data_IF_127324358686
#
_entry.id   IF_127324358686
#
_cell.length_a   1.000
_cell.length_b   1.000
_cell.length_c   1.000
_cell.angle_alpha   90.00
_cell.angle_beta   90.00
_cell.angle_gamma   90.00
#
_symmetry.space_group_name_H-M   'P 1'
#
loop_
_entity.id
_entity.type
_entity.pdbx_description
1 polymer ?
#
# COMPACT_ATOMS: atom_id res chain seq x y z
N UNK A 1 -6.18 -23.65 -32.81
CA UNK A 1 -4.94 -22.77 -33.92
C UNK A 1 -3.84 -22.29 -32.87
N UNK A 2 -2.90 -22.96 -34.02
CA UNK A 2 -1.40 -23.15 -33.04
C UNK A 2 -0.43 -22.34 -33.91
N UNK A 3 0.62 -21.70 -33.32
CA UNK A 3 1.42 -21.32 -34.25
C UNK A 3 2.28 -21.45 -35.28
N UNK A 4 2.13 -22.83 -35.20
CA UNK A 4 2.31 -23.57 -36.88
C UNK A 4 1.33 -23.54 -37.63
N UNK A 5 0.21 -23.32 -37.53
CA UNK A 5 -0.82 -22.39 -38.45
C UNK A 5 -0.66 -21.21 -38.78
N UNK A 6 -0.37 -20.38 -38.06
CA UNK A 6 -0.36 -19.05 -38.38
C UNK A 6 1.58 -19.20 -39.45
N UNK A 7 2.67 -19.81 -38.79
CA UNK A 7 3.32 -20.17 -40.21
C UNK A 7 3.56 -20.84 -40.97
N UNK A 8 2.66 -21.20 -41.17
CA UNK A 8 1.80 -22.29 -42.57
C UNK A 8 1.39 -20.99 -43.99
N UNK A 9 0.75 -20.76 -42.96
CA UNK A 9 -0.58 -19.07 -43.66
C UNK A 9 0.34 -17.87 -43.99
N UNK A 10 1.10 -18.01 -43.12
CA UNK A 10 2.34 -16.88 -43.33
C UNK A 10 3.48 -17.03 -44.50
N UNK A 11 3.96 -18.13 -44.92
CA UNK A 11 4.76 -18.48 -45.58
C UNK A 11 6.26 -18.75 -45.13
N UNK A 12 6.21 -18.93 -43.61
CA UNK A 12 7.12 -18.88 -42.40
C UNK A 12 7.52 -19.64 -41.77
N UNK A 13 8.77 -19.99 -41.01
CA UNK A 13 9.07 -20.79 -39.52
C UNK A 13 8.23 -20.40 -38.63
N UNK A 14 7.62 -21.69 -37.53
CA UNK A 14 7.08 -20.99 -36.57
C UNK A 14 8.23 -19.95 -35.64
N UNK A 15 9.61 -20.27 -35.65
CA UNK A 15 10.60 -19.28 -34.99
C UNK A 15 10.67 -18.22 -35.75
N UNK A 16 9.97 -17.17 -36.82
CA UNK A 16 10.15 -16.21 -37.75
C UNK A 16 8.71 -15.53 -36.96
N UNK A 17 7.65 -16.49 -36.90
CA UNK A 17 6.41 -16.27 -35.93
C UNK A 17 6.74 -15.66 -34.71
N UNK A 18 7.57 -16.57 -34.00
CA UNK A 18 7.78 -15.97 -32.70
C UNK A 18 8.91 -15.06 -32.42
N UNK A 19 9.27 -14.15 -33.59
CA UNK A 19 10.36 -13.47 -33.70
C UNK A 19 9.48 -11.79 -34.06
N UNK A 20 8.82 -12.31 -34.78
CA UNK A 20 7.39 -11.36 -35.06
C UNK A 20 6.57 -10.47 -34.07
N UNK A 21 6.11 -11.87 -33.22
CA UNK A 21 5.67 -11.70 -32.01
C UNK A 21 6.16 -10.56 -30.81
N UNK A 22 7.41 -10.93 -30.56
CA UNK A 22 8.71 -10.24 -29.99
C UNK A 22 8.99 -8.89 -30.80
N UNK A 23 8.84 -8.45 -32.03
CA UNK A 23 8.80 -7.37 -32.81
C UNK A 23 10.37 -7.47 -32.98
N UNK A 24 10.83 -8.45 -33.06
CA UNK A 24 12.26 -8.30 -33.16
C UNK A 24 12.48 -8.00 -34.49
N UNK A 25 13.65 -6.85 -34.17
CA UNK A 25 14.73 -5.76 -35.24
C UNK A 25 15.04 -6.50 -36.52
N UNK A 26 15.36 -7.86 -36.57
CA UNK A 26 15.47 -8.69 -37.80
C UNK A 26 14.93 -9.02 -39.07
N UNK A 27 13.40 -8.80 -38.32
CA UNK A 27 12.78 -9.23 -39.12
C UNK A 27 11.85 -8.22 -39.81
N UNK A 28 11.89 -7.95 -40.78
CA UNK A 28 11.17 -6.89 -42.12
C UNK A 28 9.85 -6.86 -41.82
N UNK A 29 9.74 -5.12 -41.95
CA UNK A 29 8.14 -5.02 -41.69
C UNK A 29 6.72 -5.65 -42.43
N UNK A 30 6.92 -5.66 -44.00
CA UNK A 30 5.96 -6.68 -44.93
C UNK A 30 6.01 -7.68 -44.12
N UNK A 31 7.15 -8.43 -43.60
CA UNK A 31 6.52 -9.97 -43.26
C UNK A 31 6.26 -9.70 -41.37
N UNK A 32 6.25 -9.11 -40.86
CA UNK A 32 5.75 -8.22 -39.41
C UNK A 32 4.29 -8.24 -39.92
N UNK A 33 4.07 -7.35 -40.74
CA UNK A 33 2.63 -6.35 -41.27
C UNK A 33 1.77 -8.04 -41.80
N UNK A 34 2.06 -9.16 -42.59
CA UNK A 34 1.64 -10.00 -42.69
C UNK A 34 1.45 -11.14 -41.76
N UNK A 35 2.17 -11.32 -41.25
CA UNK A 35 2.18 -12.48 -40.09
C UNK A 35 0.81 -11.61 -39.25
N UNK A 36 0.98 -10.58 -38.55
CA UNK A 36 0.10 -9.98 -37.53
C UNK A 36 -1.27 -10.00 -38.44
N UNK A 37 -1.11 -9.65 -39.86
CA UNK A 37 -2.45 -9.53 -40.08
C UNK A 37 -3.19 -11.43 -40.35
N UNK A 38 -3.07 -12.50 -40.38
CA UNK A 38 -2.59 -13.59 -40.61
C UNK A 38 -3.06 -13.84 -38.93
N UNK A 39 -2.46 -13.60 -37.61
CA UNK A 39 -2.86 -13.76 -36.74
C UNK A 39 -4.45 -13.18 -36.13
N UNK A 40 -4.55 -11.85 -37.01
CA UNK A 40 -5.53 -11.75 -36.91
C UNK A 40 -7.06 -11.99 -37.22
N UNK A 41 -6.80 -12.47 -38.76
CA UNK A 41 -7.78 -13.56 -39.26
C UNK A 41 -8.10 -14.96 -38.75
N UNK A 42 -7.17 -15.22 -38.43
CA UNK A 42 -7.20 -16.69 -37.61
C UNK A 42 -7.60 -16.32 -35.86
N UNK A 43 -7.65 -15.16 -35.80
CA UNK A 43 -8.15 -15.14 -33.90
C UNK A 43 -7.32 -16.05 -33.27
N UNK A 44 -5.90 -15.89 -33.60
CA UNK A 44 -4.88 -16.63 -32.76
C UNK A 44 -3.81 -15.23 -31.95
N UNK A 45 -4.39 -15.90 -30.72
CA UNK A 45 -3.40 -15.27 -29.94
C UNK A 45 -1.90 -15.73 -29.04
N UNK A 46 -0.92 -15.25 -29.15
CA UNK A 46 0.10 -15.97 -28.60
C UNK A 46 -0.57 -16.35 -27.17
N UNK A 47 -0.02 -17.53 -26.97
CA UNK A 47 -0.06 -18.02 -25.15
C UNK A 47 0.66 -17.49 -24.21
N UNK A 48 0.48 -16.54 -23.62
CA UNK A 48 1.47 -15.95 -22.58
C UNK A 48 1.89 -17.24 -21.28
N UNK A 49 1.37 -18.18 -21.53
CA UNK A 49 2.30 -19.31 -20.42
C UNK A 49 3.29 -19.48 -20.91
N UNK A 50 3.13 -19.67 -22.78
CA UNK A 50 4.70 -20.63 -23.87
C UNK A 50 5.34 -19.45 -24.08
N UNK A 51 5.07 -18.20 -23.83
CA UNK A 51 6.32 -16.91 -23.95
C UNK A 51 7.14 -16.63 -22.64
N UNK A 52 6.20 -16.88 -21.48
CA UNK A 52 7.12 -16.72 -20.10
C UNK A 52 7.63 -18.27 -19.99
N UNK A 53 7.65 -19.34 -19.81
CA UNK A 53 8.34 -20.26 -20.29
C UNK A 53 9.93 -19.72 -21.32
N UNK A 54 9.80 -19.61 -22.40
CA UNK A 54 10.55 -19.36 -23.03
C UNK A 54 11.85 -17.99 -22.82
N UNK A 55 10.88 -16.93 -22.62
CA UNK A 55 11.37 -15.52 -21.52
C UNK A 55 11.91 -15.53 -20.01
N UNK A 56 11.32 -16.71 -19.74
CA UNK A 56 11.46 -16.96 -17.73
C UNK A 56 10.93 -15.64 -17.70
N UNK A 57 10.22 -14.90 -18.18
CA UNK A 57 9.29 -13.98 -17.12
C UNK A 57 8.02 -14.18 -17.50
N UNK A 58 7.49 -13.89 -16.56
CA UNK A 58 5.89 -14.03 -15.91
C UNK A 58 5.10 -12.09 -16.77
N UNK A 59 5.78 -10.97 -17.09
CA UNK A 59 5.41 -9.84 -17.20
C UNK A 59 4.08 -9.59 -16.09
N UNK A 60 4.49 -10.31 -14.81
CA UNK A 60 3.49 -9.70 -13.84
C UNK A 60 3.76 -9.75 -12.42
N UNK A 61 3.49 -8.82 -12.01
CA UNK A 61 3.96 -8.53 -10.01
C UNK A 61 3.18 -8.82 -9.32
N UNK A 62 3.49 -9.54 -8.10
CA UNK A 62 2.72 -9.76 -6.85
C UNK A 62 2.19 -8.28 -6.28
N UNK A 63 0.94 -8.47 -5.57
CA UNK A 63 0.69 -7.46 -4.67
C UNK A 63 0.06 -8.26 -3.49
N UNK A 64 1.13 -8.12 -2.39
CA UNK A 64 0.82 -8.89 -1.30
C UNK A 64 0.39 -7.70 -0.05
N UNK A 65 -0.99 -8.31 0.17
CA UNK A 65 -2.02 -7.27 1.00
C UNK A 65 -1.48 -7.39 1.96
N UNK A 66 -0.90 -6.58 2.84
CA UNK A 66 -0.49 -6.68 4.30
C UNK A 66 -2.31 -7.59 5.41
N UNK A 67 -1.23 -8.64 5.60
CA UNK A 67 -2.13 -9.19 7.13
C UNK A 67 -3.30 -8.83 7.63
N UNK A 68 -3.84 -7.53 7.34
CA UNK A 68 -4.78 -6.72 8.25
C UNK A 68 -6.27 -7.41 8.11
N UNK A 69 -6.82 -7.51 9.12
CA UNK A 69 -8.65 -8.07 9.15
C UNK A 69 -8.93 -8.11 7.78
N UNK A 70 -9.71 -9.00 7.88
CA UNK A 70 -11.05 -9.20 7.08
C UNK A 70 -12.01 -8.00 7.35
N UNK A 71 -11.75 -7.43 5.88
CA UNK A 71 -12.29 -5.94 5.69
C UNK A 71 -11.73 -4.78 4.72
N UNK A 72 -10.13 -5.15 4.43
CA UNK A 72 -9.36 -4.34 4.14
C UNK A 72 -9.32 -3.80 2.96
N UNK A 73 -10.43 -4.23 1.88
CA UNK A 73 -10.58 -3.39 0.53
C UNK A 73 -11.98 -2.27 1.02
N UNK A 74 -12.39 -1.84 2.26
CA UNK A 74 -13.19 -1.10 2.32
C UNK A 74 -12.54 0.18 3.26
N UNK A 75 -11.10 0.15 3.86
CA UNK A 75 -10.01 1.56 3.92
C UNK A 75 -9.53 1.70 2.50
N UNK A 76 -10.01 2.92 2.11
CA UNK A 76 -9.47 3.85 1.45
C UNK A 76 -8.08 3.84 0.82
N UNK A 77 -6.75 3.36 1.39
CA UNK A 77 -5.31 3.43 1.24
C UNK A 77 -5.34 2.34 0.13
N UNK A 78 -5.56 0.89 0.67
CA UNK A 78 -5.76 0.16 -0.38
C UNK A 78 -6.34 0.20 -1.91
N UNK A 79 -7.41 0.61 -2.56
CA UNK A 79 -8.13 1.19 -3.35
C UNK A 79 -6.85 2.30 -4.38
N UNK A 80 -6.39 3.43 -3.17
CA UNK A 80 -5.42 4.22 -3.88
C UNK A 80 -4.35 3.65 -3.91
N UNK A 81 -3.54 2.89 -3.34
CA UNK A 81 -2.52 2.37 -3.72
C UNK A 81 -2.27 1.64 -4.79
N UNK A 82 -3.20 0.77 -4.88
CA UNK A 82 -3.56 -0.23 -6.06
C UNK A 82 -3.51 0.54 -7.10
N UNK A 83 -4.14 1.88 -7.18
CA UNK A 83 -4.55 2.87 -8.70
C UNK A 83 -3.17 3.10 -8.94
N UNK A 84 -2.43 3.61 -7.90
CA UNK A 84 -0.73 4.15 -8.26
C UNK A 84 -0.37 3.21 -8.62
N UNK A 85 0.61 1.75 -8.23
CA UNK A 85 0.83 0.55 -8.72
C UNK A 85 0.25 0.35 -10.72
N UNK A 86 -0.66 0.41 -10.34
CA UNK A 86 -1.73 0.25 -11.49
C UNK A 86 -1.09 1.12 -12.94
N UNK A 87 -1.26 2.31 -12.44
CA UNK A 87 -0.83 3.28 -14.14
C UNK A 87 0.52 3.18 -14.13
N UNK A 88 1.31 2.76 -13.33
CA UNK A 88 2.94 2.32 -13.55
C UNK A 88 2.65 1.26 -14.19
N UNK A 89 2.40 -0.05 -13.85
CA UNK A 89 2.44 -1.41 -14.36
C UNK A 89 1.68 -1.28 -15.89
N UNK A 90 0.80 -0.82 -16.33
CA UNK A 90 0.29 -0.90 -17.23
C UNK A 90 0.73 -0.37 -18.28
N UNK A 91 1.87 0.84 -18.12
CA UNK A 91 2.81 1.35 -18.68
C UNK A 91 4.39 0.22 -19.15
N UNK A 92 3.96 -0.58 -18.14
CA UNK A 92 5.36 -1.25 -18.24
C UNK A 92 4.79 -2.88 -18.79
N UNK A 93 3.74 -2.80 -19.29
CA UNK A 93 2.97 -4.17 -19.79
C UNK A 93 2.66 -4.91 -18.69
N UNK A 94 2.66 -4.72 -17.46
CA UNK A 94 2.72 -5.79 -16.42
C UNK A 94 1.30 -6.17 -15.71
N UNK A 95 1.10 -7.40 -15.82
CA UNK A 95 -0.12 -7.67 -15.00
C UNK A 95 0.29 -7.70 -13.61
N UNK A 96 -1.34 -7.41 -12.68
CA UNK A 96 -1.27 -7.31 -11.35
C UNK A 96 -2.04 -8.69 -10.95
N UNK A 97 -1.09 -9.79 -9.69
CA UNK A 97 -1.64 -10.33 -9.27
C UNK A 97 -1.85 -10.07 -7.73
N UNK A 98 -3.21 -10.14 -7.42
CA UNK A 98 -3.53 -9.89 -5.84
C UNK A 98 -3.35 -11.03 -5.41
N UNK A 99 -2.85 -11.20 -3.82
CA UNK A 99 -2.47 -12.36 -3.17
C UNK A 99 -4.01 -12.43 -2.28
N UNK A 100 -4.72 -13.59 -2.22
CA UNK A 100 -6.20 -13.72 -1.86
C UNK A 100 -5.95 -14.62 -0.31
N UNK A 101 -4.84 -14.85 0.22
CA UNK A 101 -4.63 -15.67 1.50
C UNK A 101 -5.13 -15.01 2.88
N UNK A 102 -5.95 -15.40 3.07
CA UNK A 102 -6.70 -14.85 4.65
C UNK A 102 -6.40 -15.09 6.16
N UNK A 103 -4.88 -15.75 5.39
CA UNK A 103 -4.33 -16.27 6.94
C UNK A 103 -2.70 -16.09 6.73
N UNK A 104 -2.00 -15.32 8.13
CA UNK A 104 -0.69 -14.80 8.28
C UNK A 104 0.11 -16.08 7.84
N UNK A 105 0.44 -17.25 8.03
CA UNK A 105 1.28 -18.45 8.23
C UNK A 105 0.90 -18.81 6.21
N UNK A 106 -0.15 -19.04 5.63
CA UNK A 106 -0.78 -19.20 4.60
C UNK A 106 -0.19 -17.95 3.22
N UNK A 107 -0.28 -16.61 3.59
CA UNK A 107 0.26 -15.72 2.67
C UNK A 107 1.65 -15.53 2.35
N UNK A 108 2.73 -15.86 3.30
CA UNK A 108 3.92 -15.92 3.57
C UNK A 108 4.53 -17.25 2.44
N UNK A 109 3.90 -18.09 2.50
CA UNK A 109 3.70 -19.06 1.64
C UNK A 109 3.22 -19.45 0.18
N UNK A 110 2.07 -18.33 -0.13
CA UNK A 110 1.50 -17.40 -1.19
C UNK A 110 2.78 -16.77 -1.97
N UNK A 111 3.17 -15.95 -1.09
CA UNK A 111 3.80 -14.78 -1.93
C UNK A 111 5.61 -15.56 -2.27
N UNK A 112 6.00 -16.45 -1.64
CA UNK A 112 6.75 -17.55 -2.03
C UNK A 112 6.77 -18.15 -3.09
N UNK A 113 5.46 -19.16 -3.30
CA UNK A 113 5.10 -19.70 -3.91
C UNK A 113 5.08 -19.26 -5.88
N UNK A 114 3.99 -17.54 -5.70
CA UNK A 114 3.77 -17.03 -6.83
C UNK A 114 5.57 -16.76 -6.97
N UNK A 115 6.19 -16.20 -6.39
CA UNK A 115 7.71 -16.09 -7.19
C UNK A 115 8.63 -17.58 -7.42
N UNK A 116 8.29 -18.52 -6.68
CA UNK A 116 9.28 -19.68 -6.95
C UNK A 116 8.68 -20.44 -8.10
N UNK A 117 7.64 -20.69 -8.09
CA UNK A 117 6.69 -20.41 -9.35
C UNK A 117 6.50 -19.90 -10.58
N UNK A 118 7.39 -18.98 -10.57
CA UNK A 118 7.40 -17.87 -11.49
C UNK A 118 6.14 -17.37 -12.17
N UNK A 119 5.21 -17.03 -11.30
CA UNK A 119 3.79 -16.63 -11.43
C UNK A 119 3.77 -15.04 -11.35
N UNK A 120 4.57 -14.37 -11.18
CA UNK A 120 5.03 -13.34 -10.91
C UNK A 120 6.80 -12.85 -11.00
N UNK A 121 7.36 -11.85 -11.54
CA UNK A 121 8.45 -11.63 -11.43
C UNK A 121 9.32 -10.82 -10.49
N UNK A 122 7.95 -10.48 -9.59
CA UNK A 122 8.59 -9.59 -8.36
C UNK A 122 7.08 -9.30 -7.13
N UNK A 123 7.18 -8.81 -5.60
CA UNK A 123 6.52 -8.38 -5.38
C UNK A 123 6.02 -6.98 -4.85
N UNK A 124 5.55 -6.50 -4.62
CA UNK A 124 4.98 -5.18 -3.65
C UNK A 124 4.56 -5.41 -2.29
N UNK A 125 4.68 -5.72 -1.63
CA UNK A 125 4.67 -5.55 0.38
C UNK A 125 3.79 -4.66 0.28
N UNK A 126 2.32 -4.14 1.15
CA UNK A 126 1.72 -2.96 1.38
C UNK A 126 1.92 -2.55 2.72
N UNK A 127 2.71 -3.65 3.39
CA UNK A 127 3.01 -2.93 5.14
C UNK A 127 3.55 -4.27 5.47
N UNK A 128 4.43 -4.01 6.90
CA UNK A 128 5.31 -5.06 7.22
C UNK A 128 4.85 -5.20 8.79
N UNK A 129 5.64 -6.25 9.73
CA UNK A 129 4.91 -6.24 11.06
C UNK A 129 6.03 -5.94 11.87
N UNK A 130 6.51 -5.91 12.53
CA UNK A 130 7.62 -5.52 13.82
C UNK A 130 8.58 -7.21 13.91
N UNK A 131 7.86 -8.08 14.09
CA UNK A 131 8.49 -9.30 13.89
C UNK A 131 8.45 -9.94 12.46
N UNK A 132 8.26 -9.70 10.95
CA UNK A 132 8.35 -9.94 9.78
C UNK A 132 9.28 -11.50 9.63
N UNK A 133 8.42 -12.17 9.10
CA UNK A 133 9.29 -13.44 8.76
C UNK A 133 9.29 -13.81 6.94
N UNK A 134 8.54 -12.73 6.57
CA UNK A 134 8.68 -12.72 4.95
C UNK A 134 9.91 -12.20 4.35
N UNK A 135 10.23 -10.91 4.99
CA UNK A 135 11.00 -10.12 4.35
C UNK A 135 12.48 -10.21 4.20
N UNK A 136 13.08 -11.32 5.81
CA UNK A 136 14.05 -11.97 5.76
C UNK A 136 14.43 -13.09 4.62
N UNK A 137 13.03 -13.74 4.38
CA UNK A 137 13.23 -14.75 3.52
C UNK A 137 13.22 -14.61 2.06
N UNK A 138 12.16 -13.37 1.54
CA UNK A 138 12.46 -12.74 -0.01
C UNK A 138 13.90 -12.13 -0.22
N UNK A 139 14.77 -11.59 0.75
CA UNK A 139 15.82 -11.31 0.98
C UNK A 139 17.18 -12.05 0.52
N UNK A 140 17.32 -13.30 1.58
CA UNK A 140 18.04 -14.48 1.99
C UNK A 140 17.65 -15.13 0.52
N UNK A 141 16.68 -15.47 -0.58
CA UNK A 141 16.08 -15.76 -1.59
C UNK A 141 16.77 -15.13 -2.66
N UNK A 142 17.11 -13.91 -2.80
CA UNK A 142 17.54 -12.59 -3.80
C UNK A 142 16.33 -12.18 -4.91
N UNK A 143 14.92 -12.27 -4.01
CA UNK A 143 13.46 -11.96 -5.02
C UNK A 143 13.45 -10.64 -4.99
N UNK A 144 12.90 -10.24 -6.02
CA UNK A 144 12.88 -9.06 -6.70
C UNK A 144 11.67 -8.43 -5.45
N UNK A 145 11.79 -7.36 -4.43
CA UNK A 145 10.73 -7.02 -4.03
C UNK A 145 10.86 -5.40 -3.28
N UNK A 146 9.66 -4.70 -3.08
CA UNK A 146 9.70 -3.33 -2.48
C UNK A 146 8.60 -3.54 -1.74
N UNK A 147 9.04 -2.90 -0.56
CA UNK A 147 7.77 -2.56 0.78
C UNK A 147 7.48 -1.32 0.61
N UNK A 148 5.90 -0.91 0.41
CA UNK A 148 5.16 0.12 1.15
C UNK A 148 5.16 0.18 2.41
N UNK A 149 6.18 1.00 3.30
CA UNK A 149 6.26 0.96 4.54
C UNK A 149 7.33 0.87 4.76
N UNK A 150 7.99 0.85 6.38
CA UNK A 150 9.74 0.66 7.01
C UNK A 150 9.05 -1.06 7.14
N UNK A 151 11.25 -1.26 7.29
CA UNK A 151 11.44 -2.41 8.06
C UNK A 151 12.09 -2.51 9.47
N UNK A 152 12.21 -3.00 10.31
CA UNK A 152 12.69 -2.93 11.52
C UNK A 152 14.16 -3.74 12.05
N UNK A 153 13.85 -4.70 11.09
CA UNK A 153 14.78 -6.24 10.70
C UNK A 153 16.29 -5.25 10.37
N UNK A 154 17.79 -6.19 10.66
CA UNK A 154 18.86 -5.75 9.72
C UNK A 154 19.12 -6.14 8.20
N UNK A 155 18.18 -6.33 7.85
CA UNK A 155 18.13 -6.59 5.97
C UNK A 155 18.10 -5.37 5.35
N UNK A 156 19.44 -5.04 4.21
CA UNK A 156 19.15 -3.44 3.70
C UNK A 156 18.21 -4.44 2.52
N UNK A 157 16.95 -3.54 2.47
CA UNK A 157 15.86 -3.27 2.04
C UNK A 157 15.43 -2.61 0.89
N UNK A 158 14.64 -2.75 -0.52
CA UNK A 158 13.93 -1.63 -0.89
C UNK A 158 12.64 -1.36 -0.08
N UNK A 159 12.34 -0.04 -0.03
CA UNK A 159 11.50 0.66 0.60
C UNK A 159 10.99 1.89 0.42
N UNK A 160 9.56 2.40 -0.14
CA UNK A 160 8.98 4.03 -0.62
C UNK A 160 7.89 3.42 0.89
N UNK A 161 8.30 4.62 1.80
CA UNK A 161 7.34 5.34 2.77
C UNK A 161 7.38 6.77 3.07
N UNK A 162 6.55 7.13 3.95
CA UNK A 162 6.66 8.57 4.56
C UNK A 162 6.78 8.61 6.19
N UNK A 163 7.66 9.22 6.43
CA UNK A 163 7.42 9.55 7.84
C UNK A 163 6.75 9.95 9.03
N UNK A 164 6.14 8.23 9.05
CA UNK A 164 5.05 8.06 9.85
C UNK A 164 4.83 8.49 11.68
N UNK A 165 6.32 8.68 12.00
CA UNK A 165 6.36 8.90 13.15
C UNK A 165 6.47 10.92 12.95
N UNK A 166 7.33 11.68 12.42
CA UNK A 166 7.33 12.82 12.21
C UNK A 166 6.12 13.34 12.10
N UNK A 167 5.25 12.40 10.78
CA UNK A 167 4.25 13.39 10.59
C UNK A 167 2.98 12.81 11.86
N UNK A 168 2.88 11.98 12.31
CA UNK A 168 2.35 11.69 13.54
C UNK A 168 2.36 12.80 14.51
N UNK A 169 3.57 13.13 15.03
CA UNK A 169 4.61 14.46 15.75
C UNK A 169 3.45 15.68 15.32
N UNK A 170 3.97 16.15 14.15
CA UNK A 170 3.05 17.14 13.57
C UNK A 170 1.66 17.64 13.96
N UNK A 171 0.66 16.52 13.51
CA UNK A 171 -0.61 16.18 14.19
C UNK A 171 -0.87 16.05 15.17
N UNK A 172 -0.46 15.89 16.26
CA UNK A 172 -0.31 15.55 17.74
C UNK A 172 0.25 17.13 18.28
N UNK A 173 1.17 17.21 17.79
CA UNK A 173 1.89 18.98 18.25
C UNK A 173 0.28 20.35 17.54
N UNK A 174 -0.20 19.88 16.72
CA UNK A 174 -1.14 21.17 15.98
C UNK A 174 -2.59 21.13 17.11
N UNK A 175 -2.65 20.16 17.80
CA UNK A 175 -3.47 19.43 18.94
C UNK A 175 -3.24 20.30 19.82
N UNK A 176 -2.04 20.28 20.05
CA UNK A 176 -1.11 20.94 21.83
C UNK A 176 -1.13 22.21 21.17
N UNK A 177 -0.55 22.90 20.35
CA UNK A 177 -0.38 24.34 19.60
C UNK A 177 -1.61 24.66 20.04
N UNK A 178 -3.04 24.35 19.73
CA UNK A 178 -4.06 24.89 19.93
C UNK A 178 -4.85 25.18 21.37
N UNK A 179 -3.87 24.38 22.25
CA UNK A 179 -3.95 25.00 23.66
C UNK A 179 -4.73 23.32 24.38
N UNK A 180 -4.63 22.25 23.20
CA UNK A 180 -5.36 21.11 24.01
C UNK A 180 -3.92 20.58 25.33
N UNK A 181 -4.79 19.79 26.26
CA UNK A 181 -3.77 19.27 26.96
C UNK A 181 -3.71 17.51 27.36
N UNK A 182 -4.90 17.46 27.28
CA UNK A 182 -5.27 15.35 27.40
C UNK A 182 -6.02 15.21 25.66
N UNK A 183 -5.16 14.70 25.05
CA UNK A 183 -4.91 14.42 23.80
C UNK A 183 -5.25 12.85 24.00
N UNK A 184 -6.46 12.48 23.64
CA UNK A 184 -6.29 10.71 23.52
C UNK A 184 -5.91 10.14 21.91
N UNK A 185 -5.06 9.11 21.91
CA UNK A 185 -4.51 8.04 20.56
C UNK A 185 -5.33 7.15 20.12
N UNK A 186 -6.11 7.26 19.35
CA UNK A 186 -6.45 5.96 19.09
C UNK A 186 -5.74 5.29 18.07
N UNK A 187 -4.73 4.03 18.51
CA UNK A 187 -3.86 3.55 18.03
C UNK A 187 -4.31 2.19 16.95
N UNK A 188 -3.50 1.98 16.15
CA UNK A 188 -3.71 0.97 15.35
C UNK A 188 -3.25 -0.81 16.34
N UNK A 189 -3.89 -1.91 15.26
CA UNK A 189 -2.99 -3.10 16.10
C UNK A 189 -1.15 -3.15 16.03
N UNK A 190 -0.86 -3.24 17.11
CA UNK A 190 0.45 -3.08 17.33
C UNK A 190 1.48 -3.61 17.00
N UNK A 191 0.98 -4.83 16.13
CA UNK A 191 1.73 -5.85 15.65
C UNK A 191 2.55 -5.03 14.31
N UNK A 192 2.04 -4.40 14.03
CA UNK A 192 2.44 -3.28 12.54
C UNK A 192 3.12 -1.94 13.10
N UNK A 193 4.45 -2.01 11.71
CA UNK A 193 5.46 -0.90 12.42
C UNK A 193 5.11 0.31 12.20
N UNK A 194 3.95 0.63 10.95
CA UNK A 194 3.40 1.72 11.08
C UNK A 194 2.43 2.34 12.25
N UNK A 195 1.70 1.48 12.81
CA UNK A 195 1.02 1.78 14.62
C UNK A 195 1.70 2.09 15.05
N UNK A 196 3.12 1.25 15.62
CA UNK A 196 4.11 1.73 16.43
C UNK A 196 4.87 2.99 16.13
N UNK A 197 5.28 3.41 15.04
CA UNK A 197 5.75 4.46 14.04
C UNK A 197 5.01 5.81 14.64
N UNK A 198 3.35 5.45 14.47
CA UNK A 198 2.54 6.75 14.92
C UNK A 198 2.29 7.17 15.83
N UNK A 199 2.10 6.05 17.01
CA UNK A 199 2.42 5.92 18.03
C UNK A 199 3.45 6.49 19.09
N UNK A 200 4.50 6.36 18.74
CA UNK A 200 6.21 6.59 18.89
C UNK A 200 6.14 8.24 18.55
N UNK A 201 5.26 8.88 17.76
CA UNK A 201 4.94 10.04 17.01
C UNK A 201 4.49 10.91 17.95
N UNK A 202 3.15 10.59 18.77
CA UNK A 202 2.20 10.74 19.10
C UNK A 202 3.17 11.06 20.62
N UNK A 203 3.97 9.78 21.38
CA UNK A 203 4.52 10.08 22.45
C UNK A 203 5.61 11.14 22.27
N UNK A 204 5.77 11.73 21.28
CA UNK A 204 7.40 12.32 21.04
C UNK A 204 6.93 13.50 20.62
N UNK A 205 5.79 13.90 20.45
CA UNK A 205 4.99 15.06 20.48
C UNK A 205 4.37 15.63 21.90
N UNK A 206 3.59 14.75 22.96
CA UNK A 206 3.39 14.94 23.92
C UNK A 206 5.01 15.60 25.30
N UNK A 207 5.33 14.74 25.20
CA UNK A 207 7.32 14.97 25.80
C UNK A 207 7.69 16.29 25.31
N UNK A 208 8.16 16.93 24.10
CA UNK A 208 7.96 18.04 23.54
C UNK A 208 7.42 19.14 24.21
N UNK A 209 6.01 19.17 24.25
CA UNK A 209 5.08 20.05 25.07
C UNK A 209 5.42 19.34 26.70
N UNK A 210 6.08 19.14 27.63
CA UNK A 210 6.43 18.45 28.63
C UNK A 210 4.61 18.20 29.37
N UNK A 211 4.56 17.33 28.34
CA UNK A 211 3.49 16.54 28.99
C UNK A 211 3.49 14.76 29.33
N UNK A 212 3.64 14.11 30.03
CA UNK A 212 3.47 12.95 30.48
C UNK A 212 2.23 12.00 29.70
N UNK A 213 2.38 10.79 29.24
CA UNK A 213 1.36 10.07 28.17
C UNK A 213 0.42 9.41 29.43
N UNK A 214 -0.97 9.20 29.20
CA UNK A 214 -1.48 8.88 29.94
C UNK A 214 -2.18 7.54 29.68
N UNK A 215 -1.57 6.74 29.99
CA UNK A 215 -1.76 5.16 29.53
C UNK A 215 -3.50 4.91 29.03
N UNK A 216 -4.52 5.71 30.14
CA UNK A 216 -5.57 5.60 30.10
C UNK A 216 -6.22 6.22 29.11
N UNK A 217 -5.94 6.81 28.12
CA UNK A 217 -6.02 8.05 26.69
C UNK A 217 -5.30 7.13 25.56
N UNK A 218 -4.82 6.01 25.61
CA UNK A 218 -4.42 5.35 24.52
C UNK A 218 -4.99 4.00 24.50
N UNK A 219 -5.71 3.85 23.26
CA UNK A 219 -6.82 2.69 23.16
C UNK A 219 -6.25 2.21 22.02
N UNK A 220 -6.34 0.68 21.80
CA UNK A 220 -6.12 0.30 20.50
C UNK A 220 -7.51 -0.25 19.52
N UNK A 221 -7.29 -0.07 17.83
CA UNK A 221 -8.33 -0.45 17.65
C UNK A 221 -7.68 -1.36 16.13
N UNK A 222 -8.77 -1.60 15.24
CA UNK A 222 -8.56 -2.21 14.39
C UNK A 222 -9.11 -1.23 13.04
N UNK A 223 -8.28 -1.07 12.04
CA UNK A 223 -8.16 -0.03 11.02
C UNK A 223 -10.02 -0.31 10.17
N UNK A 224 -10.86 0.55 10.95
CA UNK A 224 -11.86 0.71 10.84
C UNK A 224 -13.16 1.54 11.27
N UNK A 225 -14.16 2.02 10.47
CA UNK A 225 -15.05 2.61 11.59
C UNK A 225 -15.78 1.77 12.84
N UNK A 226 -15.94 0.81 12.36
CA UNK A 226 -16.80 0.15 13.86
C UNK A 226 -15.56 -0.13 15.17
N UNK A 227 -13.99 -0.14 14.96
CA UNK A 227 -13.24 -0.33 15.81
C UNK A 227 -13.10 0.68 16.62
N UNK A 228 -13.02 1.80 15.34
CA UNK A 228 -13.01 3.32 16.09
C UNK A 228 -13.20 3.66 17.35
N UNK A 229 -15.39 2.97 16.29
CA UNK A 229 -16.22 3.75 17.24
C UNK A 229 -15.93 3.07 18.43
N UNK A 230 -15.88 1.39 18.67
CA UNK A 230 -15.61 0.99 20.18
C UNK A 230 -14.44 1.27 20.93
N UNK A 231 -13.56 2.09 20.89
CA UNK A 231 -12.00 2.14 20.80
C UNK A 231 -12.21 3.73 21.31
N UNK A 232 -13.44 4.42 20.64
CA UNK A 232 -14.27 5.81 21.68
C UNK A 232 -14.59 5.72 22.22
N UNK A 233 -15.50 4.64 22.45
CA UNK A 233 -16.71 4.16 23.35
C UNK A 233 -15.80 3.90 24.77
N UNK A 234 -14.86 3.24 24.63
CA UNK A 234 -13.77 2.57 26.01
C UNK A 234 -13.42 3.68 26.33
N UNK A 235 -12.59 5.19 25.62
CA UNK A 235 -12.13 6.11 26.22
C UNK A 235 -12.81 7.42 27.15
N UNK A 236 -14.31 7.14 26.58
CA UNK A 236 -15.25 8.08 27.18
C UNK A 236 -15.49 7.50 28.57
N UNK A 237 -15.24 6.05 28.98
CA UNK A 237 -15.11 5.56 30.24
C UNK A 237 -14.20 5.62 31.17
N UNK A 238 -13.12 6.02 30.66
CA UNK A 238 -11.94 5.90 31.06
C UNK A 238 -11.00 7.54 31.91
N UNK A 239 -12.04 8.74 31.00
CA UNK A 239 -11.20 9.68 31.79
C UNK A 239 -11.62 10.78 30.55
N UNK A 240 -11.43 12.48 30.87
CA UNK A 240 -11.97 13.59 30.55
C UNK A 240 -10.89 13.81 28.96
N UNK A 241 -10.71 13.96 28.31
CA UNK A 241 -9.89 14.51 26.65
C UNK A 241 -10.83 15.56 25.43
N UNK A 242 -10.23 16.57 25.85
CA UNK A 242 -10.26 17.66 24.46
C UNK A 242 -9.93 17.60 23.26
N UNK A 243 -8.97 16.53 22.65
CA UNK A 243 -8.86 15.83 21.40
C UNK A 243 -8.54 14.23 21.00
N UNK A 244 -8.48 14.02 20.47
CA UNK A 244 -8.55 12.66 19.32
C UNK A 244 -7.17 12.92 18.45
N UNK A 245 -6.48 12.27 18.71
CA UNK A 245 -5.17 11.78 17.34
C UNK A 245 -5.75 10.07 16.92
N UNK A 246 -6.04 9.92 15.89
CA UNK A 246 -6.35 8.66 15.38
C UNK A 246 -5.70 8.48 14.33
N UNK A 247 -4.67 7.29 14.38
CA UNK A 247 -3.85 7.21 13.44
C UNK A 247 -3.98 6.32 11.84
N UNK A 248 -5.71 6.17 11.79
CA UNK A 248 -6.01 6.26 10.28
C UNK A 248 -7.50 6.99 10.40
N UNK A 249 -8.08 7.66 9.25
CA UNK A 249 -8.89 8.05 8.71
C UNK A 249 -9.96 7.43 9.26
N UNK A 250 -10.37 6.18 8.73
CA UNK A 250 -11.50 5.36 9.66
C UNK A 250 -11.65 5.14 11.25
N UNK A 251 -10.67 5.07 11.78
CA UNK A 251 -10.72 5.11 13.27
C UNK A 251 -11.09 6.28 13.44
N UNK A 252 -10.68 7.45 12.81
CA UNK A 252 -11.20 8.82 13.31
C UNK A 252 -12.42 8.76 13.01
N UNK A 253 -13.03 8.30 11.71
CA UNK A 253 -14.47 8.71 11.47
C UNK A 253 -15.45 7.58 12.07
N UNK A 254 -14.88 6.78 13.05
CA UNK A 254 -15.69 6.23 14.07
C UNK A 254 -15.60 7.05 15.45
N UNK A 255 -14.12 7.52 15.30
CA UNK A 255 -14.22 8.61 16.85
C UNK A 255 -15.61 9.19 16.91
N UNK A 256 -15.69 9.94 15.80
CA UNK A 256 -16.55 11.08 15.51
C UNK A 256 -17.96 10.83 15.56
N UNK A 257 -18.51 10.05 14.99
CA UNK A 257 -19.79 8.85 15.21
C UNK A 257 -19.85 8.54 16.38
N UNK A 258 -19.11 8.02 17.51
CA UNK A 258 -19.45 7.50 18.89
C UNK A 258 -19.11 9.03 19.46
N UNK A 259 -18.71 9.85 19.05
CA UNK A 259 -18.71 11.59 20.17
C UNK A 259 -20.01 12.07 19.75
N UNK A 260 -20.54 11.98 18.72
CA UNK A 260 -21.58 12.74 17.80
C UNK A 260 -23.29 11.92 18.56
N UNK A 261 -22.86 10.76 18.92
CA UNK A 261 -23.94 9.72 19.52
C UNK A 261 -23.84 10.42 21.10
N UNK A 262 -23.20 11.20 21.48
CA UNK A 262 -23.01 11.72 23.00
C UNK A 262 -23.87 12.94 22.91
N UNK A 263 -23.66 13.35 22.19
CA UNK A 263 -24.08 15.02 21.62
C UNK A 263 -22.69 15.71 21.63
N UNK A 264 -21.60 14.97 21.89
CA UNK A 264 -20.44 16.26 21.51
C UNK A 264 -20.33 16.86 20.84
N UNK A 265 -20.05 18.06 20.67
CA UNK A 265 -19.83 19.02 19.20
C UNK A 265 -18.14 18.66 18.41
N UNK A 266 -18.23 17.66 17.98
CA UNK A 266 -16.79 17.62 17.04
C UNK A 266 -16.26 18.95 16.40
N UNK A 267 -14.68 19.62 16.74
CA UNK A 267 -14.33 20.50 16.29
C UNK A 267 -13.99 21.70 17.45
N UNK A 268 -15.17 21.76 18.40
CA UNK A 268 -15.79 22.46 19.43
C UNK A 268 -15.48 22.07 20.37
N UNK A 269 -16.14 21.29 21.28
CA UNK A 269 -15.98 20.49 22.38
C UNK A 269 -14.67 19.43 22.21
N UNK A 270 -14.43 18.68 21.18
CA UNK A 270 -13.39 17.43 20.97
C UNK A 270 -12.97 17.77 19.86
N UNK A 271 -11.83 17.95 19.77
CA UNK A 271 -11.37 18.18 18.56
C UNK A 271 -10.41 16.59 17.78
N UNK A 272 -10.76 16.29 16.57
CA UNK A 272 -10.50 15.14 15.76
C UNK A 272 -9.51 15.07 14.95
N UNK A 273 -8.00 14.77 14.91
CA UNK A 273 -6.72 14.60 14.00
C UNK A 273 -6.96 12.97 13.16
N UNK A 274 -7.13 12.85 12.17
CA UNK A 274 -7.03 11.73 11.22
C UNK A 274 -5.58 11.41 10.67
N UNK A 275 -5.58 10.53 9.97
CA UNK A 275 -4.49 9.80 9.19
C UNK A 275 -4.53 9.40 7.95
N UNK A 276 -3.92 9.49 6.50
CA UNK A 276 -3.98 9.67 5.35
C UNK A 276 -4.86 10.26 4.59
N UNK A 277 -5.88 10.94 5.13
CA UNK A 277 -6.65 12.34 3.97
C UNK A 277 -7.03 11.41 2.81
N UNK A 278 -8.16 10.17 3.44
CA UNK A 278 -8.44 9.58 2.72
C UNK A 278 -10.12 10.32 2.20
N UNK A 279 -10.40 9.77 1.22
CA UNK A 279 -11.65 10.64 0.66
C UNK A 279 -12.74 10.53 1.39
N UNK A 280 -13.08 9.66 2.28
CA UNK A 280 -14.22 10.10 3.39
C UNK A 280 -14.18 11.01 4.14
N UNK A 281 -12.87 11.08 4.78
CA UNK A 281 -12.42 12.25 5.84
C UNK A 281 -13.20 13.64 4.94
N UNK A 282 -13.25 13.79 3.43
CA UNK A 282 -13.57 15.61 3.15
C UNK A 282 -15.54 15.16 3.56
N UNK A 283 -16.02 14.14 3.20
CA UNK A 283 -17.27 14.38 3.25
C UNK A 283 -17.91 14.06 4.43
N UNK A 284 -17.46 13.70 5.36
CA UNK A 284 -18.34 13.80 7.03
C UNK A 284 -18.13 15.14 7.55
N UNK A 285 -19.26 14.91 8.75
CA UNK A 285 -19.93 16.36 8.79
C UNK A 285 -19.03 16.66 10.69
N UNK A 286 -18.36 17.20 10.64
CA UNK A 286 -17.70 18.70 9.76
C UNK A 286 -16.52 17.41 9.38
N UNK A 287 -15.79 18.41 8.26
CA UNK A 287 -15.15 18.04 7.48
C UNK A 287 -13.68 17.09 8.68
N UNK A 288 -12.96 16.25 8.16
CA UNK A 288 -11.97 15.75 9.01
C UNK A 288 -10.52 16.43 8.57
N UNK A 289 -9.74 16.75 9.63
CA UNK A 289 -8.38 16.86 9.56
C UNK A 289 -7.75 16.02 9.57
N UNK A 290 -6.70 15.98 8.48
CA UNK A 290 -6.28 14.79 8.07
C UNK A 290 -4.51 15.09 7.95
N UNK A 291 -3.53 13.98 8.17
CA UNK A 291 -2.11 14.27 7.54
C UNK A 291 -2.34 13.47 5.91
N UNK A 292 -2.52 14.44 4.93
CA UNK A 292 -2.53 13.75 3.99
C UNK A 292 -1.15 12.96 3.50
N UNK A 293 -0.95 11.64 3.17
CA UNK A 293 -0.29 10.57 2.73
C UNK A 293 -0.30 10.47 1.13
N UNK A 294 0.72 10.65 0.63
CA UNK A 294 0.93 10.39 -1.03
C UNK A 294 0.68 9.27 -1.54
N UNK A 295 -0.85 8.63 -0.88
CA UNK A 295 -0.94 7.06 -1.59
C UNK A 295 -0.63 6.35 -2.86
N UNK A 296 -1.45 7.25 -3.05
CA UNK A 296 -1.07 6.70 -5.04
C UNK A 296 0.50 6.72 -5.26
N UNK A 297 1.54 8.30 -5.18
CA UNK A 297 2.83 8.16 -5.38
C UNK A 297 3.18 7.13 -4.92
N UNK A 298 3.24 6.79 -3.38
CA UNK A 298 4.01 5.36 -3.01
C UNK A 298 3.47 4.19 -3.97
N UNK A 299 2.39 4.07 -4.42
CA UNK A 299 2.39 3.05 -5.06
C UNK A 299 3.01 3.12 -6.68
N UNK A 300 3.06 4.51 -7.21
CA UNK A 300 3.87 4.27 -8.65
C UNK A 300 5.10 3.92 -8.43
N UNK A 301 5.80 4.77 -7.26
CA UNK A 301 7.47 4.90 -7.25
C UNK A 301 7.59 3.14 -6.55
N UNK A 302 6.71 2.23 -5.74
CA UNK A 302 6.95 1.17 -5.68
C UNK A 302 6.88 0.21 -6.81
N UNK A 303 6.33 0.35 -7.53
CA UNK A 303 6.41 -0.30 -9.20
C UNK A 303 7.87 0.15 -9.91
N UNK A 304 8.14 1.61 -9.93
CA UNK A 304 9.51 1.84 -10.58
C UNK A 304 10.55 1.09 -9.99
N UNK A 305 10.75 1.43 -8.53
CA UNK A 305 12.01 0.23 -7.85
C UNK A 305 11.70 -0.80 -8.11
N UNK A 306 11.00 -1.67 -8.19
CA UNK A 306 10.58 -3.04 -8.56
C UNK A 306 10.82 -3.20 -10.14
N UNK A 307 10.32 -2.60 -10.87
CA UNK A 307 11.21 -2.89 -12.18
C UNK A 307 12.53 -2.36 -12.19
N UNK A 308 13.02 -1.62 -11.79
CA UNK A 308 14.53 -1.45 -12.33
C UNK A 308 15.09 -2.85 -11.20
N UNK A 309 14.52 -3.41 -10.55
CA UNK A 309 15.18 -4.60 -9.60
C UNK A 309 15.35 -5.73 -10.88
N UNK A 310 13.91 -5.84 -11.66
CA UNK A 310 13.86 -7.20 -11.95
C UNK A 310 14.35 -6.69 -13.47
N UNK A 311 14.54 -5.73 -14.60
CA UNK A 311 15.32 -5.36 -15.64
C UNK A 311 16.77 -5.19 -15.65
N UNK A 312 16.87 -4.41 -13.94
CA UNK A 312 18.48 -3.75 -14.44
C UNK A 312 17.86 -1.99 -14.73
N UNK A 313 17.49 -1.96 -15.03
CA UNK A 313 17.01 -0.59 -15.53
C UNK A 313 17.00 0.17 -14.98
N UNK A 314 17.35 1.43 -15.10
CA UNK A 314 17.64 2.89 -14.15
C UNK A 314 18.31 2.91 -12.67
N UNK A 315 18.69 3.90 -12.46
CA UNK A 315 19.16 3.99 -10.62
C UNK A 315 18.21 4.73 -9.69
N UNK A 316 17.64 4.12 -9.33
CA UNK A 316 16.44 4.10 -7.86
C UNK A 316 16.78 3.99 -6.56
N UNK A 317 16.66 4.67 -5.90
CA UNK A 317 17.65 4.90 -4.19
C UNK A 317 16.57 4.05 -3.76
N UNK A 318 17.40 2.70 -2.90
CA UNK A 318 16.92 1.39 -2.22
C UNK A 318 15.94 1.85 -1.46
N UNK A 319 16.06 3.77 -0.64
CA UNK A 319 15.40 3.80 -0.09
C UNK A 319 14.74 5.08 -0.19
N UNK A 320 12.77 5.17 -0.60
CA UNK A 320 12.60 7.26 -1.10
C UNK A 320 11.49 6.98 0.11
N UNK A 321 11.68 8.39 1.16
CA UNK A 321 10.41 8.74 1.89
C UNK A 321 10.31 10.23 1.23
N UNK A 322 8.65 10.32 1.07
CA UNK A 322 7.39 11.13 0.61
C UNK A 322 7.51 12.53 1.66
N UNK A 323 7.10 13.32 1.51
CA UNK A 323 6.29 14.21 2.29
C UNK A 323 4.82 14.11 2.30
N UNK A 324 4.71 14.10 4.03
CA UNK A 324 2.93 14.59 3.94
C UNK A 324 2.80 15.69 4.08
N UNK A 325 1.18 15.77 4.57
CA UNK A 325 1.13 17.40 4.64
C UNK A 325 -0.47 17.17 5.62
N UNK A 326 -0.21 17.91 6.91
CA UNK A 326 -1.40 17.78 7.53
C UNK A 326 -2.34 18.91 6.57
N UNK A 327 -3.46 18.55 6.35
CA UNK A 327 -4.55 19.05 5.73
C UNK A 327 -5.63 19.62 6.87
N UNK A 328 -6.03 20.77 7.41
CA UNK A 328 -6.93 21.55 8.34
C UNK A 328 -8.15 20.96 8.20
N UNK A 329 -9.17 21.11 8.18
CA UNK A 329 -10.82 21.16 8.41
C UNK A 329 -11.43 21.51 9.44
N UNK A 330 -12.73 21.05 9.81
CA UNK A 330 -13.78 21.70 10.56
C UNK A 330 -13.57 20.51 11.92
N UNK A 331 -13.03 19.97 11.84
CA UNK A 331 -12.92 18.37 13.05
C UNK A 331 -11.76 18.92 13.91
N UNK A 332 -11.06 19.90 13.98
CA UNK A 332 -9.94 20.33 14.40
C UNK A 332 -9.05 21.99 14.42
#
# INVERSE_FOLDING_TARGET
>A
MTIKDVARLAGVSPSTVSRVIADHPRISPNTKERVRQIMAELGYYPNAIARSLVNQTSNSIGVIRSRLTQGNFANPFFPAVIQGISSVAYKHGLSLVLSTSNSFTHEDEECLNLLRQRRVDGVILLASHRQDQLIPRLAEAGFPFVLIGRYEGSEVINWVNNDNTGDAKKAVSYLLGKGHRRVACLDGDPRYVVSADRLAGYHQALAEHGLEVDPALVEHSEFSVDGGYRATQRLLQNGEFSAIFAVDDLIAIGAMRALQERGVVVGEEVAVVGFNNTILGAYVQPALTSVHVPIYELGQIAVQMLTAQIYGSGTFPDQQMLQAQLVVRGSA
#
